data_IF_289519352403
#
_entry.id   IF_289519352403
#
_cell.length_a   1.000
_cell.length_b   1.000
_cell.length_c   1.000
_cell.angle_alpha   90.00
_cell.angle_beta   90.00
_cell.angle_gamma   90.00
#
_symmetry.space_group_name_H-M   'P 1'
#
loop_
_entity.id
_entity.type
_entity.pdbx_description
1 polymer ?
#
# COMPACT_ATOMS: atom_id res chain seq x y z
N UNK A 1 -9.60 -13.18 -3.12
CA UNK A 1 -8.62 -13.34 -1.92
C UNK A 1 -9.99 -13.63 -0.95
N UNK A 2 -10.12 -15.17 -0.13
CA UNK A 2 -11.09 -14.88 1.10
C UNK A 2 -10.73 -13.64 1.81
N UNK A 3 -11.70 -13.69 2.80
CA UNK A 3 -12.06 -12.09 3.67
C UNK A 3 -11.17 -12.54 4.44
N UNK A 4 -10.57 -11.39 4.87
CA UNK A 4 -9.16 -11.36 6.08
C UNK A 4 -10.08 -11.78 7.16
N UNK A 5 -11.34 -11.92 7.28
CA UNK A 5 -11.93 -12.61 8.42
C UNK A 5 -11.70 -14.15 8.75
N UNK A 6 -11.52 -14.79 7.61
CA UNK A 6 -10.86 -16.10 7.62
C UNK A 6 -9.93 -16.54 7.42
N UNK A 7 -8.66 -15.98 7.53
CA UNK A 7 -7.44 -15.94 7.66
C UNK A 7 -6.38 -16.70 9.07
N UNK A 8 -5.96 -16.95 8.84
CA UNK A 8 -5.24 -17.89 10.52
C UNK A 8 -4.66 -16.30 10.72
N UNK A 9 -4.07 -16.26 12.41
CA UNK A 9 -3.29 -15.13 12.25
C UNK A 9 -2.13 -15.28 12.14
N UNK A 10 -1.36 -15.90 11.49
CA UNK A 10 -0.03 -16.59 11.05
C UNK A 10 -0.07 -15.95 9.45
N UNK A 11 -0.83 -16.33 8.69
CA UNK A 11 -0.98 -15.92 7.56
C UNK A 11 -1.11 -14.29 7.32
N UNK A 12 -2.16 -13.88 8.34
CA UNK A 12 -2.27 -12.24 8.13
C UNK A 12 -1.04 -11.50 9.14
N UNK A 13 -0.31 -12.45 9.99
CA UNK A 13 0.98 -11.63 10.03
C UNK A 13 2.13 -11.42 9.25
N UNK A 14 1.87 -12.24 8.15
CA UNK A 14 3.09 -12.34 7.14
C UNK A 14 2.15 -11.57 5.66
N UNK A 15 0.96 -11.10 5.45
CA UNK A 15 0.40 -10.86 4.26
C UNK A 15 -0.26 -9.86 4.61
N UNK A 16 -1.15 -9.36 5.88
CA UNK A 16 -2.42 -8.45 6.21
C UNK A 16 -1.74 -7.18 5.43
N UNK A 17 -2.06 -6.13 5.31
CA UNK A 17 -1.84 -5.06 4.57
C UNK A 17 -0.95 -4.64 3.71
N UNK A 18 0.13 -5.78 3.22
CA UNK A 18 1.01 -5.85 1.82
C UNK A 18 0.34 -6.44 0.62
N UNK A 19 0.92 -6.16 -0.43
CA UNK A 19 0.94 -6.37 -1.70
C UNK A 19 1.95 -6.13 -2.58
N UNK A 20 2.24 -6.82 -3.79
CA UNK A 20 3.41 -6.87 -4.46
C UNK A 20 2.93 -5.24 -4.99
N UNK A 21 4.11 -4.24 -4.84
CA UNK A 21 4.16 -3.01 -5.94
C UNK A 21 3.71 -2.97 -7.38
N UNK A 22 2.40 -2.62 -7.97
CA UNK A 22 1.85 -2.36 -9.07
C UNK A 22 3.09 -1.98 -10.19
N UNK A 23 4.28 -1.31 -9.69
CA UNK A 23 5.09 -0.56 -10.79
C UNK A 23 5.54 -1.28 -11.26
N UNK A 24 5.93 -2.44 -10.51
CA UNK A 24 7.24 -3.16 -10.74
C UNK A 24 7.00 -4.72 -10.33
N UNK A 25 6.17 -5.20 -9.67
CA UNK A 25 5.95 -6.47 -8.95
C UNK A 25 6.42 -6.77 -8.10
N UNK A 26 7.37 -5.97 -7.05
CA UNK A 26 8.17 -6.36 -6.14
C UNK A 26 7.10 -6.53 -5.00
N UNK A 27 7.96 -8.24 -4.47
CA UNK A 27 6.80 -8.70 -3.33
C UNK A 27 7.66 -8.06 -2.14
N UNK A 28 8.48 -7.14 -1.53
CA UNK A 28 9.14 -6.32 -0.72
C UNK A 28 8.47 -5.01 -0.97
N UNK A 29 8.60 -4.68 0.03
CA UNK A 29 7.60 -3.30 0.15
C UNK A 29 8.87 -2.58 -0.03
N UNK A 30 8.62 -1.75 -0.76
CA UNK A 30 9.16 -0.41 -0.98
C UNK A 30 9.96 0.50 0.07
N UNK A 31 10.68 0.83 -0.09
CA UNK A 31 11.64 2.20 1.42
C UNK A 31 10.83 3.34 0.68
N UNK A 32 9.90 4.19 0.67
CA UNK A 32 9.79 5.34 0.20
C UNK A 32 10.26 6.23 1.52
N UNK A 33 11.52 6.35 1.11
CA UNK A 33 12.69 7.75 1.73
C UNK A 33 12.53 8.65 1.07
N UNK A 34 11.21 9.35 0.93
CA UNK A 34 10.96 10.82 0.84
C UNK A 34 10.49 11.66 1.65
N UNK A 35 10.98 12.93 1.79
CA UNK A 35 10.42 14.41 2.37
C UNK A 35 8.88 14.88 1.89
N UNK A 36 8.60 14.54 0.66
CA UNK A 36 7.23 15.07 -0.31
C UNK A 36 6.79 14.02 -1.33
N UNK A 37 5.56 14.11 -1.63
CA UNK A 37 4.75 13.52 -2.80
C UNK A 37 4.64 14.57 -3.62
N UNK A 38 3.72 14.06 -4.76
CA UNK A 38 3.41 15.24 -5.74
C UNK A 38 2.19 14.60 -6.16
N UNK A 39 1.70 15.91 -6.31
CA UNK A 39 -0.12 16.12 -6.61
C UNK A 39 0.14 16.05 -7.98
N UNK A 40 -0.92 15.10 -8.44
CA UNK A 40 -1.78 15.27 -9.84
C UNK A 40 -1.96 16.48 -10.76
N UNK A 41 -3.10 17.25 -9.80
CA UNK A 41 -3.12 18.81 -10.16
C UNK A 41 -3.58 19.22 -8.76
N UNK A 42 -4.39 20.44 -8.79
CA UNK A 42 -4.61 21.42 -7.80
C UNK A 42 -5.93 21.14 -6.88
N UNK A 43 -7.03 20.70 -7.55
CA UNK A 43 -7.89 20.13 -7.14
C UNK A 43 -7.65 18.75 -6.34
N UNK A 44 -7.00 17.80 -6.86
CA UNK A 44 -6.27 16.69 -6.26
C UNK A 44 -5.61 17.12 -4.94
N UNK A 45 -4.93 18.06 -4.96
CA UNK A 45 -4.41 18.75 -3.76
C UNK A 45 -5.42 18.94 -2.53
N UNK A 46 -5.90 20.05 -3.20
CA UNK A 46 -7.35 20.47 -2.14
C UNK A 46 -8.29 19.34 -1.77
N UNK A 47 -8.29 18.34 -2.52
CA UNK A 47 -9.24 17.43 -1.69
C UNK A 47 -8.67 16.28 -0.59
N UNK A 48 -7.07 16.65 -0.22
CA UNK A 48 -6.65 16.00 1.19
C UNK A 48 -6.45 16.64 2.19
N UNK A 49 -6.34 18.21 1.93
CA UNK A 49 -6.55 18.80 3.00
C UNK A 49 -7.38 19.58 3.40
#
# INVERSE_FOLDING_TARGET
MPDAKFLKPDTLALHAGQHPDPATGARAVPIYQSTSFVFRDVDHAASLF
#
